data_IF_428890786972
#
_entry.id   IF_428890786972
#
_cell.length_a   1.000
_cell.length_b   1.000
_cell.length_c   1.000
_cell.angle_alpha   90.00
_cell.angle_beta   90.00
_cell.angle_gamma   90.00
#
_symmetry.space_group_name_H-M   'P 1'
#
loop_
_entity.id
_entity.type
_entity.pdbx_description
1 polymer ?
#
# COMPACT_ATOMS: atom_id res chain seq x y z
N UNK A 1 4.57 29.60 -0.19
CA UNK A 1 4.09 29.03 1.29
C UNK A 1 2.78 28.61 0.87
N UNK A 2 1.70 29.05 0.55
CA UNK A 2 0.51 28.63 1.02
C UNK A 2 -0.15 27.83 0.38
N UNK A 3 0.21 27.08 -1.19
CA UNK A 3 0.42 25.95 -1.53
C UNK A 3 1.50 24.97 -1.17
N UNK A 4 2.40 25.03 -0.75
CA UNK A 4 3.24 24.67 0.12
C UNK A 4 2.34 23.32 1.34
N UNK A 5 1.90 24.41 2.36
CA UNK A 5 1.05 23.98 3.09
C UNK A 5 0.19 22.94 2.64
N UNK A 6 -0.46 23.18 1.87
CA UNK A 6 -1.82 22.19 1.46
C UNK A 6 -1.24 20.70 0.91
N UNK A 7 -0.26 21.06 0.14
CA UNK A 7 0.74 19.95 -0.97
C UNK A 7 1.12 19.16 0.90
N UNK A 8 2.02 19.35 1.75
CA UNK A 8 1.95 18.40 2.65
C UNK A 8 0.68 18.14 3.83
N UNK A 9 -0.30 18.88 3.59
CA UNK A 9 -1.35 18.34 4.52
C UNK A 9 -1.84 17.20 3.91
N UNK A 10 -2.19 17.28 2.51
CA UNK A 10 -2.59 16.10 1.35
C UNK A 10 -0.90 14.86 1.22
N UNK A 11 -0.08 15.61 1.27
CA UNK A 11 0.88 14.18 1.99
C UNK A 11 0.38 13.46 2.65
N UNK A 12 0.28 13.99 3.96
CA UNK A 12 0.06 13.17 5.25
C UNK A 12 -1.29 12.61 5.10
N UNK A 13 -2.27 12.83 4.79
CA UNK A 13 -3.66 12.22 4.49
C UNK A 13 -3.10 11.09 3.53
N UNK A 14 -2.61 11.84 2.55
CA UNK A 14 -2.15 10.25 1.46
C UNK A 14 -1.42 9.40 2.01
N UNK A 15 -0.36 9.48 3.01
CA UNK A 15 0.77 8.47 3.60
C UNK A 15 -0.58 7.48 4.45
N UNK A 16 -1.19 7.98 5.40
CA UNK A 16 -1.83 7.44 6.69
C UNK A 16 -3.03 6.89 5.59
N UNK A 17 -3.33 6.94 4.45
CA UNK A 17 -4.39 6.55 3.37
C UNK A 17 -3.39 4.78 3.43
N UNK A 18 -2.35 5.42 2.52
CA UNK A 18 -1.71 3.81 1.76
C UNK A 18 -1.17 2.82 3.13
N UNK A 19 -0.81 3.83 4.47
CA UNK A 19 -0.87 3.18 5.44
C UNK A 19 -1.51 2.15 5.96
N UNK A 20 -3.08 2.76 6.27
CA UNK A 20 -4.29 2.01 5.83
C UNK A 20 -4.28 0.85 5.57
N UNK A 21 -3.95 1.28 3.70
CA UNK A 21 -4.04 0.10 3.17
C UNK A 21 -3.29 -0.98 3.19
N UNK A 22 -2.18 -1.15 3.90
CA UNK A 22 -0.95 -2.45 3.80
C UNK A 22 -1.35 -2.63 5.51
N UNK A 23 -2.30 -2.25 6.11
CA UNK A 23 -2.85 -3.12 7.64
C UNK A 23 -3.97 -3.49 7.37
N UNK A 24 -4.78 -3.28 6.14
CA UNK A 24 -6.19 -3.84 5.85
C UNK A 24 -5.74 -5.28 5.38
N UNK A 25 -4.53 -5.24 4.08
CA UNK A 25 -3.91 -6.11 3.49
C UNK A 25 -3.52 -7.07 4.48
N UNK A 26 -2.57 -7.19 5.50
CA UNK A 26 -1.98 -7.98 6.22
C UNK A 26 -3.40 -8.65 7.46
N UNK A 27 -4.80 -7.02 7.84
CA UNK A 27 -5.67 -7.94 8.14
C UNK A 27 -6.01 -9.20 7.72
N UNK A 28 -6.17 -8.52 6.33
CA UNK A 28 -6.94 -9.88 5.19
C UNK A 28 -6.28 -11.50 5.36
N UNK A 29 -4.74 -11.05 4.54
CA UNK A 29 -3.69 -12.45 5.21
C UNK A 29 -3.73 -13.19 6.44
N UNK A 30 -3.95 -12.05 7.23
CA UNK A 30 -3.86 -13.18 8.88
C UNK A 30 -5.48 -13.62 9.30
N UNK A 31 -6.24 -13.01 8.92
CA UNK A 31 -7.72 -13.51 9.41
C UNK A 31 -8.12 -14.09 8.41
N UNK A 32 -7.85 -14.34 7.37
CA UNK A 32 -8.62 -15.24 6.29
C UNK A 32 -8.22 -16.00 5.03
N UNK A 33 -6.72 -15.65 4.93
CA UNK A 33 -6.20 -16.68 4.38
C UNK A 33 -5.43 -17.63 4.72
N UNK A 34 -4.42 -17.33 5.70
CA UNK A 34 -3.74 -18.00 6.93
C UNK A 34 -4.72 -19.03 7.17
N UNK A 35 -5.70 -18.67 8.02
CA UNK A 35 -6.88 -20.11 7.87
C UNK A 35 -7.49 -20.43 7.37
N UNK A 36 -7.88 -20.27 6.08
CA UNK A 36 -8.40 -20.70 5.12
C UNK A 36 -7.41 -22.18 4.43
N UNK A 37 -5.72 -21.46 4.32
CA UNK A 37 -4.44 -22.17 4.20
C UNK A 37 -4.26 -23.93 5.47
N UNK A 38 -4.56 -23.40 6.29
CA UNK A 38 -4.29 -24.50 7.69
C UNK A 38 -6.04 -25.48 7.76
N UNK A 39 -6.68 -24.67 6.79
CA UNK A 39 -8.18 -25.49 7.13
C UNK A 39 -8.24 -26.91 6.90
N UNK A 40 -6.56 -27.76 5.77
CA UNK A 40 -6.58 -28.52 5.75
C UNK A 40 -7.01 -29.95 4.14
N UNK A 41 -8.40 -28.57 4.19
CA UNK A 41 -8.80 -29.15 2.27
C UNK A 41 -8.08 -28.29 0.69
N UNK A 42 -6.86 -27.99 1.12
CA UNK A 42 -6.06 -27.75 0.43
C UNK A 42 -4.88 -28.38 0.29
N UNK A 43 -5.02 -29.78 -0.18
CA UNK A 43 -3.37 -30.14 -0.31
C UNK A 43 -2.80 -29.98 -1.37
N UNK A 44 -3.10 -28.80 -1.90
CA UNK A 44 -2.16 -27.69 -2.91
C UNK A 44 -1.32 -26.95 -2.76
N UNK A 45 -1.69 -26.72 -1.14
CA UNK A 45 -0.38 -25.62 -0.47
C UNK A 45 0.39 -26.03 0.21
N UNK A 46 0.83 -27.48 0.18
CA UNK A 46 1.39 -28.41 1.22
C UNK A 46 2.98 -28.00 0.39
N UNK A 47 2.95 -27.97 -0.98
CA UNK A 47 3.95 -27.57 -2.19
C UNK A 47 4.45 -26.50 -2.00
N UNK A 48 3.56 -25.27 -1.94
CA UNK A 48 3.91 -23.78 -1.41
C UNK A 48 4.12 -24.12 0.26
N UNK A 49 5.29 -24.24 0.48
CA UNK A 49 6.27 -24.25 1.79
C UNK A 49 6.52 -22.68 2.26
N UNK A 50 5.95 -21.50 1.28
CA UNK A 50 5.98 -19.77 1.46
C UNK A 50 4.88 -20.11 1.50
N UNK A 51 4.12 -19.73 2.96
CA UNK A 51 3.08 -18.54 3.44
C UNK A 51 3.80 -17.57 3.06
N UNK A 52 3.41 -16.76 1.94
CA UNK A 52 4.68 -15.57 1.75
C UNK A 52 3.14 -14.40 1.45
N UNK A 53 3.32 -13.55 2.84
CA UNK A 53 2.70 -12.55 2.77
C UNK A 53 3.41 -11.75 1.45
N UNK A 54 4.42 -11.25 1.46
CA UNK A 54 5.49 -10.83 0.37
C UNK A 54 4.75 -11.07 -1.32
N UNK A 55 4.82 -12.21 -1.47
CA UNK A 55 3.50 -11.87 -2.38
C UNK A 55 2.46 -11.69 -2.62
N UNK A 56 1.67 -11.90 -1.66
CA UNK A 56 0.02 -11.31 -1.13
C UNK A 56 0.06 -9.56 -1.83
N UNK A 57 1.36 -9.38 -0.52
CA UNK A 57 1.21 -7.59 -0.59
C UNK A 57 1.67 -7.00 -2.38
N UNK A 58 2.63 -8.07 -2.57
CA UNK A 58 2.95 -7.62 -4.08
C UNK A 58 2.10 -7.62 -5.23
N UNK A 59 1.01 -8.70 -4.92
CA UNK A 59 -0.45 -8.20 -5.56
C UNK A 59 -1.54 -7.43 -5.47
N UNK A 60 -1.52 -6.94 -4.31
CA UNK A 60 -2.31 -5.91 -3.47
C UNK A 60 -1.71 -4.42 -3.78
N UNK A 61 -0.25 -3.89 -3.92
CA UNK A 61 0.18 -2.77 -4.32
C UNK A 61 0.67 -2.96 -5.69
N UNK A 62 0.12 -3.57 -6.74
CA UNK A 62 0.12 -3.38 -8.22
C UNK A 62 -1.33 -3.36 -8.23
N UNK A 63 -2.76 -3.03 -7.14
CA UNK A 63 -3.32 -2.79 -8.03
C UNK A 63 -3.72 -1.37 -8.17
N UNK A 64 -4.60 -1.00 -9.19
CA UNK A 64 -4.78 0.21 -9.44
C UNK A 64 -4.95 1.37 -8.27
N UNK A 65 -5.57 0.91 -7.12
CA UNK A 65 -6.13 1.87 -6.12
C UNK A 65 -4.99 2.62 -5.47
N UNK A 66 -4.07 1.80 -4.91
CA UNK A 66 -2.52 1.77 -4.62
C UNK A 66 -1.57 2.18 -5.87
N UNK A 67 -1.92 1.67 -6.89
CA UNK A 67 -0.61 2.85 -7.94
C UNK A 67 -0.74 3.96 -7.85
N UNK A 68 -2.29 4.41 -7.85
CA UNK A 68 -2.96 5.88 -8.29
C UNK A 68 -2.43 6.81 -7.24
N UNK A 69 -2.81 6.35 -5.69
CA UNK A 69 -2.05 6.71 -4.27
C UNK A 69 -0.73 7.00 -4.47
N UNK A 70 0.08 5.93 -5.13
CA UNK A 70 1.33 6.39 -5.02
C UNK A 70 2.13 7.37 -6.38
N UNK A 71 1.50 7.57 -7.56
CA UNK A 71 1.17 8.30 -8.47
C UNK A 71 0.92 9.82 -8.02
N UNK A 72 -0.19 9.68 -7.60
CA UNK A 72 -0.60 10.79 -6.76
C UNK A 72 0.72 11.71 -5.73
N UNK A 73 0.85 10.68 -4.40
CA UNK A 73 2.11 11.03 -3.96
C UNK A 73 3.25 11.55 -4.63
N UNK A 74 3.89 10.68 -5.30
CA UNK A 74 5.16 11.39 -6.59
C UNK A 74 4.71 12.75 -6.98
N UNK A 75 3.87 13.02 -7.68
CA UNK A 75 3.55 13.61 -7.97
C UNK A 75 3.97 15.35 -6.84
N UNK A 76 3.01 14.92 -6.12
CA UNK A 76 2.98 15.74 -4.76
C UNK A 76 4.03 16.58 -4.39
N UNK A 77 5.61 15.53 -4.42
CA UNK A 77 6.82 15.72 -3.86
C UNK A 77 7.48 16.38 -5.04
N UNK A 78 7.32 15.89 -6.19
CA UNK A 78 8.09 16.67 -6.89
C UNK A 78 7.30 18.22 -7.27
N UNK A 79 5.69 18.37 -6.88
CA UNK A 79 5.43 19.22 -7.29
C UNK A 79 6.00 20.31 -5.77
N UNK A 80 5.93 20.09 -4.80
CA UNK A 80 6.86 20.90 -3.49
C UNK A 80 7.90 21.04 -4.02
N UNK A 81 8.75 19.83 -4.50
CA UNK A 81 10.49 20.43 -4.63
C UNK A 81 10.43 21.56 -5.59
N UNK A 82 9.75 21.80 -6.61
CA UNK A 82 9.46 22.06 -7.75
C UNK A 82 9.17 23.50 -7.06
N UNK A 83 8.58 23.88 -5.96
CA UNK A 83 7.98 25.13 -5.35
C UNK A 83 9.38 25.74 -4.73
N UNK A 84 9.93 24.83 -3.86
CA UNK A 84 10.98 24.82 -3.25
C UNK A 84 12.15 25.62 -3.71
N UNK A 85 12.20 25.08 -4.46
CA UNK A 85 13.33 25.23 -5.87
C UNK A 85 12.76 27.20 -6.43
N UNK A 86 11.99 27.02 -6.61
CA UNK A 86 11.81 28.18 -7.24
C UNK A 86 11.38 29.51 -6.50
N UNK A 87 11.06 29.60 -4.65
CA UNK A 87 10.38 30.53 -4.15
C UNK A 87 11.82 31.47 -3.48
#
# INVERSE_FOLDING_TARGET
>A
MEEIYYINDALNQLENSMSKYIDNVKYIWDSSIIPFMDSGDCMVFDNLTDKDFSKFIDFFMKQRTYTKMLETYRRLIDRKEFLEKND
#
